data_IF_115409683050
#
_entry.id   IF_115409683050
#
_cell.length_a   1.000
_cell.length_b   1.000
_cell.length_c   1.000
_cell.angle_alpha   90.00
_cell.angle_beta   90.00
_cell.angle_gamma   90.00
#
_symmetry.space_group_name_H-M   'P 1'
#
loop_
_entity.id
_entity.type
_entity.pdbx_description
1 polymer ?
#
# COMPACT_ATOMS: atom_id res chain seq x y z
N UNK A 1 -8.53 10.45 17.23
CA UNK A 1 -7.61 11.22 17.15
C UNK A 1 -6.65 11.17 15.79
N UNK A 2 -5.91 12.10 14.93
CA UNK A 2 -5.19 12.51 13.76
C UNK A 2 -4.20 11.38 14.23
N UNK A 3 -4.26 10.69 13.67
CA UNK A 3 -2.79 9.51 13.21
C UNK A 3 -1.78 10.73 13.05
N UNK A 4 -0.82 10.82 13.42
CA UNK A 4 0.52 11.63 13.04
C UNK A 4 1.61 10.65 12.20
N UNK A 5 1.50 10.85 10.65
CA UNK A 5 3.13 10.09 9.88
C UNK A 5 4.29 10.15 10.75
N UNK A 6 4.75 9.07 11.36
CA UNK A 6 6.23 9.65 11.68
C UNK A 6 6.59 9.39 10.25
N UNK A 7 7.75 10.50 10.30
CA UNK A 7 8.84 10.58 8.97
C UNK A 7 10.22 10.60 9.54
N UNK A 8 11.06 9.72 8.96
CA UNK A 8 12.33 9.94 9.22
C UNK A 8 12.64 11.29 9.42
N UNK A 9 13.62 11.85 9.86
CA UNK A 9 14.14 13.33 10.19
C UNK A 9 15.85 12.86 10.71
N UNK A 10 16.30 13.87 10.45
CA UNK A 10 17.97 14.40 10.75
C UNK A 10 19.02 13.77 10.02
N UNK A 11 19.46 13.40 10.44
CA UNK A 11 20.96 12.55 10.15
C UNK A 11 20.42 11.26 9.76
N UNK A 12 19.43 10.59 10.55
CA UNK A 12 19.53 9.04 9.40
C UNK A 12 18.58 9.49 7.79
N UNK A 13 17.97 10.47 7.72
CA UNK A 13 17.23 10.61 6.44
C UNK A 13 18.38 11.06 5.47
N UNK A 14 19.28 12.23 5.61
CA UNK A 14 20.62 12.58 5.27
C UNK A 14 20.51 11.73 4.41
N UNK A 15 21.21 10.34 5.66
CA UNK A 15 22.03 9.35 5.09
C UNK A 15 21.37 8.54 4.01
N UNK A 16 20.06 8.80 4.39
CA UNK A 16 19.16 7.54 3.23
C UNK A 16 19.01 8.09 2.11
N UNK A 17 19.28 9.50 1.66
CA UNK A 17 18.96 10.24 0.66
C UNK A 17 20.09 10.64 -0.09
N UNK A 18 21.45 10.63 0.44
CA UNK A 18 22.83 10.91 -0.07
C UNK A 18 23.22 9.27 -0.28
N UNK A 19 22.28 8.02 0.29
CA UNK A 19 23.44 6.91 0.21
C UNK A 19 22.18 6.50 -1.31
N UNK A 20 21.34 7.38 -1.76
CA UNK A 20 20.10 6.88 -2.47
C UNK A 20 19.52 5.53 -2.55
N UNK A 21 19.02 5.31 -1.35
CA UNK A 21 18.11 4.08 -1.07
C UNK A 21 17.11 3.90 -1.71
N UNK A 22 16.91 2.76 -2.02
CA UNK A 22 15.61 2.53 -2.82
C UNK A 22 14.11 2.78 -2.47
N UNK A 23 14.19 2.47 -0.74
CA UNK A 23 12.97 2.24 -0.40
C UNK A 23 13.43 2.97 1.48
N UNK A 24 13.09 4.31 1.21
CA UNK A 24 13.15 5.29 2.77
C UNK A 24 12.72 4.41 3.78
N UNK A 25 13.15 4.53 4.94
CA UNK A 25 12.62 3.59 5.92
C UNK A 25 10.79 4.58 6.41
N UNK A 26 10.44 5.30 6.23
CA UNK A 26 9.17 6.31 6.21
C UNK A 26 8.67 6.45 5.11
N UNK A 27 8.60 5.76 4.17
CA UNK A 27 7.96 5.94 2.86
C UNK A 27 6.63 6.58 2.89
N UNK A 28 6.03 7.93 2.50
CA UNK A 28 5.02 8.56 3.02
C UNK A 28 4.53 9.78 1.37
N UNK A 29 3.43 9.52 1.52
CA UNK A 29 3.00 10.47 0.14
C UNK A 29 1.80 11.37 0.59
N UNK A 30 1.99 12.74 0.43
CA UNK A 30 0.91 13.79 -0.31
C UNK A 30 0.19 13.94 -0.58
N UNK A 31 -1.32 12.97 -1.07
CA UNK A 31 -1.79 13.37 -2.25
C UNK A 31 -3.26 14.03 -2.35
N UNK A 32 -3.24 15.18 -3.21
CA UNK A 32 -4.75 15.80 -3.63
C UNK A 32 -5.28 15.77 -3.87
N UNK A 33 -6.71 16.17 -4.12
CA UNK A 33 -7.30 15.56 -5.31
C UNK A 33 -7.92 16.62 -6.02
N UNK A 34 -8.31 16.24 -6.81
CA UNK A 34 -8.60 17.46 -8.23
C UNK A 34 -9.44 18.80 -7.43
N UNK A 35 -9.72 19.83 -8.08
CA UNK A 35 -10.60 21.00 -7.55
C UNK A 35 -12.22 20.58 -7.44
N UNK A 36 -12.77 19.41 -8.16
CA UNK A 36 -14.13 19.27 -7.96
C UNK A 36 -14.70 18.12 -6.99
N UNK A 37 -13.52 17.76 -6.04
CA UNK A 37 -13.39 16.59 -5.22
C UNK A 37 -12.62 17.70 -4.31
N UNK A 38 -11.95 18.12 -3.85
CA UNK A 38 -10.86 18.78 -2.81
C UNK A 38 -11.71 19.41 -2.00
N UNK A 39 -12.65 19.91 -1.91
CA UNK A 39 -13.90 20.51 -1.06
C UNK A 39 -14.24 19.35 0.12
N UNK A 40 -14.45 18.39 -0.53
CA UNK A 40 -15.36 17.64 -0.17
C UNK A 40 -14.91 16.26 1.15
N UNK A 41 -15.03 16.31 2.52
CA UNK A 41 -14.66 15.20 3.50
C UNK A 41 -15.30 13.78 2.87
N UNK A 42 -16.53 14.00 2.49
CA UNK A 42 -16.44 12.41 1.70
C UNK A 42 -15.97 12.29 0.46
N UNK A 43 -15.80 12.81 0.05
CA UNK A 43 -14.97 12.17 -1.35
C UNK A 43 -13.08 12.20 -1.01
N UNK A 44 -12.45 12.42 0.25
CA UNK A 44 -11.53 12.54 0.91
C UNK A 44 -11.37 11.34 1.66
N UNK A 45 -12.78 11.18 2.53
CA UNK A 45 -12.68 9.57 3.01
C UNK A 45 -12.68 8.02 2.30
N UNK A 46 -14.06 8.96 1.01
CA UNK A 46 -13.81 7.09 -0.05
C UNK A 46 -12.00 7.06 -0.61
N UNK A 47 -11.67 7.78 -0.92
CA UNK A 47 -10.40 7.86 -1.54
C UNK A 47 -9.33 7.22 -0.70
N UNK A 48 -9.61 7.74 0.41
CA UNK A 48 -8.40 6.80 1.11
C UNK A 48 -9.14 5.32 1.68
N UNK A 49 -10.03 4.94 2.00
CA UNK A 49 -10.84 3.84 1.92
C UNK A 49 -10.28 2.86 0.48
N UNK A 50 -10.28 3.93 -0.44
CA UNK A 50 -10.16 3.02 -2.26
C UNK A 50 -8.60 2.91 -2.18
N UNK A 51 -7.51 3.45 -1.37
CA UNK A 51 -6.38 3.55 -1.32
C UNK A 51 -5.37 2.47 0.09
N UNK A 52 -6.12 2.33 0.97
CA UNK A 52 -5.22 1.74 1.88
C UNK A 52 -5.64 0.13 1.35
N UNK A 53 -4.63 -0.65 1.57
CA UNK A 53 -4.21 -1.93 1.33
C UNK A 53 -5.12 -2.73 2.72
N UNK A 54 -6.07 -3.80 1.75
CA UNK A 54 -6.60 -4.49 2.85
C UNK A 54 -6.39 -5.92 2.63
N UNK A 55 -5.87 -6.77 3.23
CA UNK A 55 -5.24 -8.44 3.28
C UNK A 55 -6.50 -9.23 4.14
N UNK A 56 -6.21 -10.05 3.29
CA UNK A 56 -7.03 -11.45 3.97
C UNK A 56 -7.48 -11.31 5.75
N UNK A 57 -5.78 -11.42 6.24
CA UNK A 57 -5.77 -11.02 7.99
C UNK A 57 -6.26 -10.38 8.10
N UNK A 58 -7.10 -9.18 7.79
CA UNK A 58 -7.69 -7.84 8.53
C UNK A 58 -9.17 -8.25 7.93
N UNK A 59 -9.55 -8.82 7.64
CA UNK A 59 -10.73 -9.10 7.45
C UNK A 59 -11.56 -10.51 7.92
N UNK A 60 -10.94 -11.25 8.38
CA UNK A 60 -11.16 -12.51 8.61
C UNK A 60 -10.15 -13.21 9.61
N UNK A 61 -10.80 -14.37 10.33
CA UNK A 61 -9.86 -14.67 11.09
C UNK A 61 -9.47 -16.77 10.59
N UNK A 62 -8.11 -16.52 10.46
CA UNK A 62 -7.67 -17.52 9.94
C UNK A 62 -7.69 -18.93 10.50
N UNK A 63 -8.47 -19.63 10.49
CA UNK A 63 -8.31 -21.28 11.17
C UNK A 63 -7.45 -22.27 10.27
N UNK A 64 -6.42 -22.90 10.70
CA UNK A 64 -6.24 -24.17 9.99
C UNK A 64 -6.71 -25.09 10.31
N UNK A 65 -7.54 -26.42 10.11
CA UNK A 65 -8.30 -27.55 10.10
C UNK A 65 -7.23 -28.83 9.56
N UNK A 66 -6.24 -29.27 10.86
CA UNK A 66 -5.38 -30.40 10.44
C UNK A 66 -5.85 -31.30 10.27
N UNK A 67 -6.87 -31.93 10.79
CA UNK A 67 -7.12 -32.88 10.41
C UNK A 67 -8.11 -33.33 8.98
N UNK A 68 -8.77 -32.41 8.70
CA UNK A 68 -9.27 -31.92 7.12
C UNK A 68 -8.48 -31.37 6.26
N UNK A 69 -7.54 -31.22 6.49
CA UNK A 69 -6.53 -30.39 5.83
C UNK A 69 -6.99 -29.38 4.55
N UNK A 70 -7.92 -28.29 5.67
CA UNK A 70 -8.23 -27.24 4.88
C UNK A 70 -8.40 -25.94 5.56
N UNK A 71 -8.32 -24.66 5.12
CA UNK A 71 -8.36 -23.45 5.70
C UNK A 71 -9.69 -23.09 5.73
N UNK A 72 -9.89 -22.81 6.74
CA UNK A 72 -11.55 -22.03 7.25
C UNK A 72 -11.08 -20.96 7.78
N UNK A 73 -11.87 -19.81 7.03
CA UNK A 73 -11.85 -18.35 7.01
C UNK A 73 -13.07 -18.06 7.74
N UNK A 74 -12.87 -17.48 8.87
CA UNK A 74 -14.28 -16.56 9.63
C UNK A 74 -14.12 -15.00 9.30
N UNK A 75 -14.78 -14.47 8.33
CA UNK A 75 -15.48 -13.39 7.92
C UNK A 75 -15.17 -12.43 9.14
N UNK A 76 -15.20 -11.18 9.45
CA UNK A 76 -15.32 -10.63 10.30
C UNK A 76 -16.49 -8.92 10.14
N UNK A 77 -17.68 -9.71 9.99
CA UNK A 77 -18.67 -8.44 9.58
C UNK A 77 -18.16 -6.80 9.50
N UNK A 78 -17.80 -6.65 11.07
CA UNK A 78 -17.67 -5.37 10.74
C UNK A 78 -16.23 -4.83 10.16
N UNK A 79 -15.56 -5.63 10.35
CA UNK A 79 -14.26 -5.04 9.07
C UNK A 79 -14.65 -5.20 7.63
N UNK A 80 -15.57 -6.35 7.54
CA UNK A 80 -16.10 -6.17 6.28
C UNK A 80 -16.58 -4.72 5.65
N UNK A 81 -17.45 -4.46 6.66
CA UNK A 81 -18.45 -3.00 6.29
C UNK A 81 -17.32 -1.79 6.49
N UNK A 82 -16.42 -1.49 7.59
CA UNK A 82 -15.65 -0.59 7.27
C UNK A 82 -14.38 -0.57 6.18
N UNK A 83 -14.20 -1.70 5.49
CA UNK A 83 -13.46 -1.74 4.46
C UNK A 83 -14.21 -1.76 3.00
N UNK A 84 -15.83 -1.53 3.33
CA UNK A 84 -16.72 -1.43 2.39
C UNK A 84 -16.67 -2.77 1.28
N UNK A 85 -16.00 -3.81 1.84
CA UNK A 85 -16.21 -5.28 1.26
C UNK A 85 -17.36 -6.13 1.69
N UNK A 86 -18.12 -7.01 0.56
CA UNK A 86 -18.99 -8.11 0.79
C UNK A 86 -18.08 -9.45 0.81
N UNK A 87 -18.95 -10.66 1.82
CA UNK A 87 -18.47 -11.55 2.01
C UNK A 87 -17.98 -12.66 0.30
N UNK A 88 -19.16 -12.16 -0.49
CA UNK A 88 -18.87 -12.51 -1.80
C UNK A 88 -17.74 -11.74 -2.88
N UNK A 89 -17.55 -10.77 -2.88
CA UNK A 89 -16.49 -10.24 -3.16
C UNK A 89 -14.59 -10.55 -2.27
N UNK A 90 -14.60 -11.37 -1.44
CA UNK A 90 -13.73 -11.93 -0.43
C UNK A 90 -13.53 -13.18 -1.28
N UNK A 91 -14.80 -14.04 -1.30
CA UNK A 91 -14.73 -15.30 -2.15
C UNK A 91 -14.15 -15.14 -3.31
N UNK A 92 -14.75 -14.02 -4.43
CA UNK A 92 -14.11 -13.93 -6.26
C UNK A 92 -12.92 -13.76 -5.94
N UNK A 93 -12.40 -13.33 -4.88
CA UNK A 93 -11.06 -12.10 -5.07
C UNK A 93 -10.26 -13.81 -4.95
N UNK A 94 -10.45 -14.39 -3.67
CA UNK A 94 -9.60 -15.41 -3.37
C UNK A 94 -9.02 -16.02 -4.65
N UNK A 95 -10.36 -16.85 -5.56
CA UNK A 95 -10.60 -17.72 -6.41
C UNK A 95 -9.48 -17.41 -7.11
N UNK A 96 -9.73 -16.21 -7.82
CA UNK A 96 -9.01 -15.58 -9.06
C UNK A 96 -7.66 -15.50 -8.69
N UNK A 97 -7.06 -15.10 -7.05
CA UNK A 97 -5.56 -14.82 -6.95
C UNK A 97 -5.51 -16.12 -6.74
N UNK A 98 -6.12 -17.40 -6.33
CA UNK A 98 -5.09 -18.17 -5.60
C UNK A 98 -5.27 -20.17 -6.85
N UNK A 99 -6.20 -19.18 -8.15
CA UNK A 99 -7.11 -20.55 -9.05
C UNK A 99 -7.37 -21.51 -8.02
N UNK A 100 -7.90 -21.15 -7.41
CA UNK A 100 -8.62 -22.73 -6.23
C UNK A 100 -9.86 -22.31 -5.89
N UNK A 101 -10.49 -23.53 -5.99
CA UNK A 101 -12.01 -23.11 -5.36
C UNK A 101 -12.06 -23.17 -3.51
N UNK A 102 -12.91 -21.78 -3.62
CA UNK A 102 -13.00 -21.50 -2.53
C UNK A 102 -14.79 -21.73 -2.24
N UNK A 103 -15.08 -22.70 -1.10
CA UNK A 103 -16.14 -23.03 -0.67
C UNK A 103 -17.18 -21.68 0.37
N UNK A 104 -18.28 -21.32 0.09
CA UNK A 104 -18.98 -20.65 1.09
C UNK A 104 -20.06 -21.51 1.91
N UNK A 105 -20.23 -20.78 3.10
CA UNK A 105 -20.90 -21.37 4.23
C UNK A 105 -22.63 -21.38 3.56
N UNK A 106 -22.76 -20.15 2.90
CA UNK A 106 -24.07 -19.36 2.20
C UNK A 106 -23.92 -18.64 0.81
N UNK A 107 -25.06 -18.70 -0.06
CA UNK A 107 -24.89 -17.99 -0.98
C UNK A 107 -24.52 -16.49 -1.34
N UNK A 108 -25.71 -16.18 -0.41
CA UNK A 108 -25.65 -14.84 -0.15
C UNK A 108 -24.89 -14.18 1.19
N UNK A 109 -24.22 -13.41 1.42
CA UNK A 109 -23.07 -12.60 2.49
C UNK A 109 -22.46 -13.88 3.22
N UNK A 110 -21.86 -14.69 2.39
CA UNK A 110 -21.23 -15.88 3.25
C UNK A 110 -20.22 -15.29 4.43
N UNK A 111 -20.31 -16.00 5.58
CA UNK A 111 -20.00 -15.62 6.64
C UNK A 111 -18.77 -16.20 6.98
N UNK A 112 -18.68 -17.69 6.34
CA UNK A 112 -17.12 -18.33 6.45
C UNK A 112 -16.71 -19.04 5.12
N UNK A 113 -15.78 -19.39 4.56
CA UNK A 113 -15.29 -19.61 3.52
C UNK A 113 -14.10 -20.49 3.56
N UNK A 114 -14.57 -21.77 3.15
CA UNK A 114 -13.28 -23.11 3.20
C UNK A 114 -12.51 -23.51 1.50
N UNK A 115 -11.14 -23.18 1.86
CA UNK A 115 -10.63 -23.54 1.10
C UNK A 115 -9.49 -24.72 1.13
N UNK A 116 -9.53 -25.85 -0.07
CA UNK A 116 -8.75 -27.16 0.37
C UNK A 116 -7.64 -26.53 -0.42
N UNK A 117 -6.01 -27.17 -0.30
CA UNK A 117 -5.22 -27.01 -1.03
C UNK A 117 -5.33 -28.05 -1.88
N UNK A 118 -5.05 -27.30 -3.61
CA UNK A 118 -5.07 -28.58 -4.79
C UNK A 118 -6.36 -28.60 -5.19
N UNK A 119 -7.65 -28.31 -4.55
CA UNK A 119 -8.90 -28.23 -5.19
C UNK A 119 -9.22 -27.39 -6.01
N UNK A 120 -9.17 -27.26 -7.15
CA UNK A 120 -9.50 -25.81 -8.38
C UNK A 120 -10.63 -26.14 -8.58
N UNK A 121 -11.33 -27.06 -8.95
CA UNK A 121 -12.45 -28.02 -9.02
C UNK A 121 -13.54 -29.08 -8.61
N UNK A 122 -14.72 -29.02 -8.96
CA UNK A 122 -15.51 -30.12 -8.72
C UNK A 122 -15.04 -31.26 -8.56
N UNK A 123 -14.11 -32.06 -10.15
CA UNK A 123 -13.21 -33.04 -10.26
C UNK A 123 -12.12 -33.73 -8.65
N UNK A 124 -11.94 -31.63 -8.86
CA UNK A 124 -10.50 -32.20 -7.88
C UNK A 124 -11.55 -32.66 -6.34
N UNK A 125 -11.99 -31.77 -6.72
CA UNK A 125 -12.74 -32.00 -4.72
C UNK A 125 -13.57 -33.98 -4.71
N UNK A 126 -13.91 -34.45 -5.73
CA UNK A 126 -14.46 -36.04 -5.77
C UNK A 126 -13.20 -36.35 -5.36
N UNK A 127 -12.12 -36.49 -5.80
CA UNK A 127 -10.59 -37.10 -5.93
C UNK A 127 -10.44 -37.04 -4.32
N UNK A 128 -10.99 -35.77 -3.48
CA UNK A 128 -10.06 -35.64 -1.80
C UNK A 128 -9.69 -37.20 -1.21
N UNK A 129 -10.40 -37.84 -1.23
CA UNK A 129 -10.42 -39.23 -0.21
C UNK A 129 -9.23 -39.91 -1.45
N UNK A 130 -9.01 -39.72 -1.99
CA UNK A 130 -7.82 -40.81 -2.62
C UNK A 130 -6.37 -40.03 -3.01
N UNK A 131 -6.56 -38.60 -3.04
CA UNK A 131 -5.45 -37.76 -3.47
C UNK A 131 -5.53 -36.40 -2.15
N UNK A 132 -5.78 -37.04 -1.16
CA UNK A 132 -5.48 -35.53 0.17
C UNK A 132 -4.48 -34.74 -0.22
N UNK A 133 -4.75 -33.48 0.23
CA UNK A 133 -3.66 -32.60 0.12
C UNK A 133 -2.61 -32.92 1.14
N UNK A 134 -1.48 -32.20 0.83
CA UNK A 134 -0.43 -32.75 2.02
C UNK A 134 -0.30 -31.46 3.25
N UNK A 135 0.28 -31.91 4.06
CA UNK A 135 0.44 -31.10 5.19
C UNK A 135 1.20 -29.28 4.59
N UNK A 136 2.01 -29.43 4.22
CA UNK A 136 3.19 -28.67 3.59
C UNK A 136 2.43 -27.91 2.65
N UNK A 137 1.53 -28.36 1.52
CA UNK A 137 0.62 -27.47 0.85
C UNK A 137 0.02 -26.92 1.49
N UNK A 138 -1.04 -27.17 3.03
CA UNK A 138 -1.78 -26.47 3.75
C UNK A 138 -1.12 -25.62 4.41
N UNK A 139 -0.02 -25.79 4.88
CA UNK A 139 0.63 -24.04 5.29
C UNK A 139 1.53 -23.44 4.34
N UNK A 140 1.57 -23.65 3.16
CA UNK A 140 2.35 -22.77 2.60
C UNK A 140 1.05 -22.03 1.76
N UNK A 141 -0.72 -22.49 1.72
CA UNK A 141 -1.35 -21.37 1.44
C UNK A 141 -1.41 -21.01 2.58
N UNK A 142 -1.64 -21.01 3.43
CA UNK A 142 -2.03 -20.07 5.10
C UNK A 142 -0.74 -19.14 4.59
N UNK A 143 0.35 -19.31 4.91
CA UNK A 143 1.40 -17.97 4.57
C UNK A 143 0.71 -17.38 3.69
N UNK A 144 0.57 -17.79 2.00
CA UNK A 144 -0.11 -17.23 0.86
C UNK A 144 -1.62 -16.12 1.06
N UNK A 145 -2.11 -17.24 1.84
CA UNK A 145 -3.25 -16.37 1.93
C UNK A 145 -3.48 -15.11 3.00
N UNK A 146 -2.84 -14.62 4.52
CA UNK A 146 -2.82 -14.32 5.37
C UNK A 146 -2.41 -13.02 4.72
N UNK A 147 -1.14 -12.54 3.91
CA UNK A 147 -1.06 -11.58 3.34
C UNK A 147 -1.33 -11.16 1.61
N UNK A 148 -2.31 -11.93 1.33
CA UNK A 148 -2.88 -11.53 0.24
C UNK A 148 -3.38 -10.18 0.24
N UNK A 149 -3.30 -9.42 -0.90
CA UNK A 149 -3.82 -8.08 -0.90
C UNK A 149 -5.29 -8.39 -1.61
N UNK A 150 -6.64 -8.42 -0.80
CA UNK A 150 -8.00 -8.55 -1.47
C UNK A 150 -8.00 -6.71 -2.50
N UNK A 151 -7.67 -5.55 -1.60
CA UNK A 151 -8.10 -4.41 -2.01
C UNK A 151 -6.93 -3.90 -1.64
N UNK A 152 -7.18 -2.17 -2.41
CA UNK A 152 -5.78 -1.42 -2.29
C UNK A 152 -4.62 -1.29 -3.33
N UNK A 153 -3.88 0.00 -3.36
CA UNK A 153 -3.03 0.26 -3.73
C UNK A 153 -1.66 -0.16 -3.16
N UNK A 154 -1.15 -1.52 -3.97
CA UNK A 154 0.42 -2.26 -3.13
C UNK A 154 0.95 -1.02 -2.68
N UNK A 155 1.51 -1.26 -1.37
CA UNK A 155 2.90 -0.14 -0.71
C UNK A 155 2.08 0.92 -0.03
N UNK A 156 0.69 0.68 -0.29
CA UNK A 156 0.16 1.87 0.45
C UNK A 156 -0.74 1.17 1.87
N UNK A 157 -0.42 1.56 2.98
CA UNK A 157 -0.48 0.76 4.56
C UNK A 157 -1.54 1.07 4.74
N UNK A 158 -1.35 2.92 5.21
CA UNK A 158 -2.66 3.94 5.39
C UNK A 158 -2.71 4.93 4.52
N UNK A 159 -3.62 5.36 4.73
CA UNK A 159 -4.22 7.25 4.07
C UNK A 159 -5.17 7.81 4.99
N UNK A 160 -4.65 8.93 5.44
CA UNK A 160 -5.68 9.52 6.66
C UNK A 160 -5.50 11.13 5.62
N UNK A 161 -7.09 11.17 6.09
CA UNK A 161 -7.39 12.52 5.47
C UNK A 161 -7.43 13.90 6.47
N UNK A 162 -6.68 14.81 6.13
CA UNK A 162 -6.64 16.16 6.64
C UNK A 162 -6.81 17.20 6.18
N UNK A 163 -6.98 18.51 6.65
CA UNK A 163 -7.50 19.53 6.03
C UNK A 163 -6.32 20.52 6.42
N UNK A 164 -6.03 21.25 5.03
CA UNK A 164 -4.83 21.96 4.75
C UNK A 164 -5.50 23.76 5.30
N UNK A 165 -5.24 24.06 6.28
CA UNK A 165 -5.71 25.18 6.58
C UNK A 165 -5.60 26.77 5.26
N UNK A 166 -4.43 26.08 4.82
CA UNK A 166 -3.67 27.52 3.85
C UNK A 166 -4.41 27.50 2.90
N UNK A 167 -4.97 26.13 1.88
CA UNK A 167 -5.39 25.97 0.60
C UNK A 167 -6.91 25.56 1.00
N UNK A 168 -7.29 25.40 1.77
CA UNK A 168 -8.41 25.60 2.39
C UNK A 168 -9.31 24.09 1.90
N UNK A 169 -8.67 22.83 1.83
CA UNK A 169 -8.95 21.72 1.15
C UNK A 169 -8.63 20.74 1.55
N UNK A 170 -9.16 19.66 1.53
CA UNK A 170 -8.96 18.14 2.20
C UNK A 170 -7.15 17.41 1.18
N UNK A 171 -6.50 16.77 1.76
CA UNK A 171 -5.71 15.79 1.43
C UNK A 171 -5.35 14.74 1.98
N UNK A 172 -5.07 13.65 1.44
CA UNK A 172 -4.55 12.44 2.21
C UNK A 172 -2.60 12.42 2.14
N UNK A 173 -2.72 12.28 3.46
CA UNK A 173 -1.17 11.70 4.45
C UNK A 173 -1.12 9.98 4.54
N UNK A 174 0.23 9.57 3.80
CA UNK A 174 0.05 7.87 3.48
C UNK A 174 1.64 7.35 4.50
N UNK A 175 0.76 6.28 4.82
CA UNK A 175 1.71 5.65 5.61
C UNK A 175 2.37 4.69 4.00
N UNK A 176 3.54 4.44 3.67
CA UNK A 176 3.86 3.74 2.67
C UNK A 176 3.70 4.43 1.33
N UNK A 177 4.20 3.90 -0.13
CA UNK A 177 4.56 5.09 -1.19
C UNK A 177 4.18 4.14 -2.53
N UNK A 178 3.91 4.60 -3.36
CA UNK A 178 3.45 4.05 -4.64
C UNK A 178 2.81 5.02 -5.78
N UNK A 179 3.98 6.04 -6.39
CA UNK A 179 3.47 7.11 -7.23
C UNK A 179 3.04 7.24 -8.69
N UNK A 180 3.18 5.91 -9.18
CA UNK A 180 3.33 5.17 -10.35
C UNK A 180 1.55 5.15 -10.22
N UNK A 181 1.08 4.43 -9.25
CA UNK A 181 -0.47 3.59 -8.95
C UNK A 181 -1.03 4.71 -8.82
N UNK A 182 -1.06 5.41 -7.79
CA UNK A 182 -1.73 6.43 -7.05
C UNK A 182 -1.79 7.62 -8.08
N UNK A 183 -1.11 8.03 -8.93
CA UNK A 183 -1.25 8.84 -9.70
C UNK A 183 -2.04 8.43 -11.44
N UNK A 184 -2.69 7.48 -11.24
CA UNK A 184 -3.77 6.95 -12.58
C UNK A 184 -4.72 7.13 -11.59
N UNK A 185 -5.08 7.18 -10.13
CA UNK A 185 -6.29 7.34 -10.20
C UNK A 185 -7.16 8.44 -10.64
N UNK A 186 -8.48 8.72 -10.89
CA UNK A 186 -8.96 10.42 -11.62
C UNK A 186 -9.37 11.23 -10.50
N UNK A 187 -9.75 10.52 -9.40
CA UNK A 187 -10.09 11.82 -8.58
C UNK A 187 -8.56 12.48 -7.74
N UNK A 188 -7.23 12.26 -8.12
CA UNK A 188 -6.18 12.38 -7.36
C UNK A 188 -5.91 13.45 -8.42
N UNK A 189 -5.45 14.35 -8.11
CA UNK A 189 -4.47 15.18 -8.94
C UNK A 189 -3.39 15.64 -8.93
N UNK A 190 -2.33 14.58 -9.95
CA UNK A 190 -1.44 14.13 -9.56
C UNK A 190 0.14 15.53 -9.76
N UNK A 191 -0.52 16.17 -10.02
CA UNK A 191 0.10 17.45 -10.56
C UNK A 191 0.67 18.02 -9.06
N UNK A 192 -0.06 18.09 -8.34
CA UNK A 192 0.24 18.36 -6.79
C UNK A 192 0.57 17.12 -5.74
N UNK A 193 0.76 15.78 -6.27
CA UNK A 193 0.75 14.75 -5.80
C UNK A 193 2.46 14.53 -5.10
N UNK A 194 2.48 14.35 -3.91
CA UNK A 194 4.36 13.98 -3.93
C UNK A 194 4.12 13.10 -2.95
N UNK A 195 5.56 12.72 -3.45
CA UNK A 195 6.26 11.33 -2.33
C UNK A 195 7.41 11.52 -2.42
N UNK A 196 8.02 10.95 -0.64
CA UNK A 196 9.46 11.14 -0.18
C UNK A 196 10.67 10.30 -0.28
N UNK A 197 9.72 9.30 -1.43
CA UNK A 197 10.74 8.56 -2.00
C UNK A 197 11.00 8.97 -3.72
N UNK A 198 12.61 8.93 -3.39
CA UNK A 198 13.41 9.61 -4.34
C UNK A 198 12.81 8.91 -6.03
N UNK A 199 13.35 7.78 -5.36
CA UNK A 199 13.67 6.48 -6.77
C UNK A 199 12.50 6.36 -7.67
N UNK A 200 11.16 6.77 -6.44
CA UNK A 200 9.84 6.44 -7.41
C UNK A 200 9.45 7.92 -7.99
N UNK A 201 10.18 8.97 -7.65
CA UNK A 201 10.04 10.02 -8.47
C UNK A 201 10.35 10.07 -10.18
N UNK A 202 11.64 9.35 -9.94
CA UNK A 202 12.91 9.14 -10.90
C UNK A 202 12.40 8.14 -11.87
N UNK A 203 11.38 6.89 -11.28
CA UNK A 203 11.01 6.57 -12.19
C UNK A 203 10.19 6.60 -12.70
N UNK A 204 9.46 7.49 -12.53
CA UNK A 204 7.87 7.57 -13.17
C UNK A 204 7.88 9.21 -13.46
N UNK A 205 8.60 10.23 -13.20
CA UNK A 205 8.74 11.69 -13.75
C UNK A 205 10.27 11.50 -14.54
N UNK A 206 11.33 11.11 -14.32
CA UNK A 206 12.36 11.22 -14.71
C UNK A 206 13.51 11.64 -13.95
N UNK A 207 15.03 12.37 -14.27
CA UNK A 207 15.74 12.58 -13.67
C UNK A 207 15.75 14.16 -13.18
N UNK A 208 15.11 14.88 -13.95
CA UNK A 208 15.02 16.34 -13.76
C UNK A 208 14.25 16.07 -11.97
N UNK A 209 13.14 15.70 -12.32
CA UNK A 209 12.40 15.82 -10.96
C UNK A 209 12.95 14.81 -10.02
N UNK A 210 13.70 13.89 -10.02
CA UNK A 210 14.31 13.23 -9.10
C UNK A 210 15.30 14.21 -8.24
N UNK A 211 16.25 15.21 -9.00
CA UNK A 211 16.89 15.75 -8.73
C UNK A 211 16.45 17.19 -8.00
N UNK A 212 15.07 17.68 -8.69
CA UNK A 212 14.41 18.34 -7.37
C UNK A 212 13.99 17.83 -6.11
N UNK A 213 13.80 16.65 -6.06
CA UNK A 213 13.30 15.69 -4.99
C UNK A 213 14.45 16.16 -4.07
N UNK A 214 15.87 15.66 -4.21
CA UNK A 214 16.77 15.47 -3.68
C UNK A 214 17.07 16.82 -2.82
N UNK A 215 16.39 17.84 -3.82
CA UNK A 215 16.88 19.32 -3.23
C UNK A 215 15.75 19.47 -1.96
N UNK A 216 14.44 19.32 -2.40
CA UNK A 216 13.12 19.39 -1.21
C UNK A 216 13.56 18.65 -0.10
N UNK A 217 13.64 17.24 -0.29
CA UNK A 217 13.97 16.48 1.21
C UNK A 217 15.19 16.62 2.05
N UNK A 218 16.17 17.23 1.14
CA UNK A 218 17.41 17.50 1.74
C UNK A 218 17.05 19.08 2.52
N UNK A 219 16.65 19.66 2.34
CA UNK A 219 16.17 21.59 2.82
C UNK A 219 14.90 20.86 3.99
N UNK A 220 14.16 20.18 4.06
CA UNK A 220 13.17 20.30 4.81
C UNK A 220 13.64 19.31 5.55
N UNK A 221 14.24 18.24 5.73
CA UNK A 221 14.95 17.83 6.48
C UNK A 221 16.46 18.61 7.44
N UNK A 222 16.87 19.48 6.65
CA UNK A 222 17.58 20.34 7.55
C UNK A 222 17.01 21.84 8.14
N UNK A 223 16.06 22.00 7.56
CA UNK A 223 14.79 22.63 8.31
C UNK A 223 14.14 22.01 9.57
N UNK A 224 13.89 20.87 9.49
CA UNK A 224 13.32 20.67 10.78
C UNK A 224 14.30 20.25 11.76
N UNK A 225 15.44 19.78 11.69
CA UNK A 225 16.66 20.04 12.72
C UNK A 225 17.27 21.23 12.77
N UNK A 226 16.38 22.32 12.48
CA UNK A 226 16.82 24.07 13.01
C UNK A 226 17.99 24.19 11.92
N UNK A 227 18.67 23.95 11.24
CA UNK A 227 19.89 23.67 10.69
C UNK A 227 19.38 25.08 8.98
N UNK A 228 20.49 25.88 9.01
CA UNK A 228 20.17 26.91 7.77
C UNK A 228 21.51 26.25 6.83
N UNK A 229 21.10 25.72 5.99
CA UNK A 229 21.84 25.38 4.36
C UNK A 229 21.85 26.32 3.29
N UNK A 230 23.18 26.63 3.02
CA UNK A 230 22.81 27.47 1.81
C UNK A 230 22.48 26.49 0.58
N UNK A 231 21.63 26.86 -0.21
CA UNK A 231 20.88 25.76 -0.79
C UNK A 231 21.68 25.59 -2.13
N UNK A 232 22.65 26.41 -2.49
CA UNK A 232 23.82 26.15 -3.28
C UNK A 232 24.68 24.92 -3.34
N UNK A 233 24.75 24.47 -1.68
CA UNK A 233 25.13 23.10 -1.43
C UNK A 233 24.59 21.98 -1.92
N UNK A 234 22.99 22.64 -1.35
CA UNK A 234 22.40 21.11 -2.01
C UNK A 234 21.81 20.72 -3.07
N UNK A 235 21.84 21.90 -3.79
CA UNK A 235 22.00 21.84 -5.38
C UNK A 235 22.95 21.02 -6.05
N UNK A 236 24.65 21.14 -5.21
CA UNK A 236 26.03 20.57 -5.87
C UNK A 236 25.93 19.14 -5.14
N UNK A 237 25.07 19.21 -4.86
CA UNK A 237 24.64 17.08 -3.46
C UNK A 237 23.98 16.83 -4.95
N UNK A 238 22.64 17.22 -5.11
CA UNK A 238 21.90 16.92 -6.37
C UNK A 238 22.24 16.72 -7.55
N UNK A 239 23.34 18.07 -8.07
CA UNK A 239 23.65 17.72 -9.20
C UNK A 239 24.82 16.35 -9.40
N UNK A 240 25.91 16.11 -8.71
CA UNK A 240 26.62 15.14 -7.99
C UNK A 240 25.54 13.39 -8.67
N UNK A 241 24.96 13.85 -7.21
CA UNK A 241 23.88 12.37 -7.37
C UNK A 241 23.44 12.00 -8.39
N UNK A 242 22.57 13.18 -9.50
CA UNK A 242 21.95 12.85 -10.69
C UNK A 242 22.94 13.13 -12.09
N UNK A 243 24.30 13.16 -11.88
CA UNK A 243 25.21 13.74 -12.93
C UNK A 243 25.22 12.68 -14.52
N UNK A 244 25.00 11.26 -14.01
CA UNK A 244 25.22 10.19 -14.78
C UNK A 244 23.33 9.70 -15.65
N UNK A 245 22.65 10.54 -15.36
CA UNK A 245 20.86 9.96 -15.60
C UNK A 245 20.63 9.48 -14.65
N UNK A 246 21.10 8.77 -13.95
CA UNK A 246 20.41 8.37 -12.81
C UNK A 246 20.21 8.61 -11.01
N UNK A 247 20.17 8.32 -10.29
CA UNK A 247 19.78 8.23 -8.74
C UNK A 247 20.58 7.60 -8.25
N UNK A 248 22.37 8.01 -7.84
CA UNK A 248 22.89 7.17 -7.68
C UNK A 248 23.65 8.08 -6.03
N UNK A 249 24.91 7.09 -4.96
CA UNK A 249 24.78 7.79 -4.08
C UNK A 249 26.21 8.88 -4.04
N UNK A 250 26.18 8.95 -3.44
CA UNK A 250 27.40 10.30 -3.33
C UNK A 250 28.91 9.96 -3.45
N UNK A 251 28.99 8.81 -2.79
CA UNK A 251 30.17 8.50 -2.08
C UNK A 251 30.91 7.11 -2.74
#
# INVERSE_FOLDING_TARGET
>A
GVATVNVTQGLPRIIEIVDARKIPSTPTMIIRLKDDKKNSSEEAQKLAAALEVTTTFNIANIETDVAQRRLVLKLNKGQLKQKNMTGMEVKDKLERALRTMVQADKEKNPGVLTIIPGVANEEDLADLQENPPSYTMLLQLEEKIRDLRLKGVPGIERANVQFDDKEGEYYLSTIGSNLSRVSEIETIDRTRTYTNNIIEIFDYLGIEAARQAIINELESTLLSARLEVDVRHLLMVADVMTSEGEVRAIG
#
